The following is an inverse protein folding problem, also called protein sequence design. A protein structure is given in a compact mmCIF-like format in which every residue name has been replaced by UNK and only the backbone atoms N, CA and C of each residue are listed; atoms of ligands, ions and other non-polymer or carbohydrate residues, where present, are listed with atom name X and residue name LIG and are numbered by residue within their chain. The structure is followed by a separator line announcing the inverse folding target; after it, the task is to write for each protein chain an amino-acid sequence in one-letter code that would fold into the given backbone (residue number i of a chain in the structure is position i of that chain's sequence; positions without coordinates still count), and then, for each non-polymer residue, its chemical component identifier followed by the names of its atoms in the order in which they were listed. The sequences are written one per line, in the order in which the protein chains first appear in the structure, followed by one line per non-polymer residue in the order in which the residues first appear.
data_IF_551977172870
#
_entry.id   IF_551977172870
#
_cell.length_a   1.000
_cell.length_b   1.000
_cell.length_c   1.000
_cell.angle_alpha   90.00
_cell.angle_beta   90.00
_cell.angle_gamma   90.00
#
_symmetry.space_group_name_H-M   'P 1'
#
loop_
_entity.id
_entity.type
_entity.pdbx_description
1 polymer ?
#
# COMPACT_ATOMS: atom_id res chain seq x y z
N UNK A 1 25.16 7.38 25.61
CA UNK A 1 24.18 8.11 25.01
C UNK A 1 23.41 7.26 24.51
N UNK A 2 22.73 6.26 24.67
CA UNK A 2 22.18 4.69 24.53
C UNK A 2 21.21 4.24 25.47
N UNK A 3 20.81 5.26 26.16
CA UNK A 3 20.03 4.41 27.15
C UNK A 3 18.36 4.83 27.57
N UNK A 4 17.81 5.03 26.38
CA UNK A 4 16.16 5.84 26.85
C UNK A 4 15.72 5.34 25.88
N UNK A 5 15.28 3.70 25.55
CA UNK A 5 14.21 3.59 24.16
C UNK A 5 13.45 2.07 25.10
N UNK A 6 14.14 1.64 26.14
CA UNK A 6 13.73 0.65 27.37
C UNK A 6 12.05 1.13 28.41
N UNK A 7 11.70 2.40 28.05
CA UNK A 7 10.68 3.11 29.48
C UNK A 7 9.03 2.63 28.48
N UNK A 8 8.46 2.32 27.76
CA UNK A 8 7.11 2.06 27.16
C UNK A 8 6.14 0.91 27.12
N UNK A 9 6.34 -0.23 28.25
CA UNK A 9 5.59 -1.01 28.37
C UNK A 9 5.37 -1.35 30.02
N UNK A 10 4.99 -0.62 30.74
CA UNK A 10 4.46 0.09 32.00
C UNK A 10 2.89 -0.83 31.73
N UNK A 11 2.95 -2.17 31.82
CA UNK A 11 0.86 -2.59 32.18
C UNK A 11 0.35 -2.16 33.69
N UNK A 12 -0.24 -1.60 33.62
CA UNK A 12 -1.18 -0.82 34.83
C UNK A 12 -2.19 -2.31 35.27
N UNK A 13 -1.79 -2.57 36.08
CA UNK A 13 -2.51 -3.31 37.20
C UNK A 13 -1.96 -3.82 38.46
N UNK A 14 -2.84 -3.99 39.78
CA UNK A 14 -2.41 -3.81 41.17
C UNK A 14 -1.82 -2.51 41.88
N UNK A 15 -2.42 -1.79 42.80
CA UNK A 15 -3.36 -1.09 43.09
C UNK A 15 -2.96 -1.14 44.49
N UNK A 16 -2.71 0.39 45.07
CA UNK A 16 -2.36 1.01 46.27
C UNK A 16 -2.05 -0.25 47.79
N UNK A 17 -1.14 0.21 48.24
CA UNK A 17 -1.12 0.87 49.73
C UNK A 17 -1.08 -0.35 50.77
N UNK A 18 -0.63 -1.20 50.60
CA UNK A 18 -0.15 -1.77 52.23
C UNK A 18 1.02 -2.52 52.06
N UNK A 19 1.90 -2.36 52.91
CA UNK A 19 3.52 -2.46 53.48
C UNK A 19 3.11 -4.11 54.35
N UNK A 20 3.68 -4.76 54.24
CA UNK A 20 3.98 -5.78 55.38
C UNK A 20 2.72 -6.64 55.58
N UNK A 21 2.57 -8.25 55.29
CA UNK A 21 2.73 -9.44 56.06
C UNK A 21 2.58 -10.45 55.21
N UNK A 22 3.30 -11.46 55.41
CA UNK A 22 3.21 -12.63 54.60
C UNK A 22 4.45 -12.97 53.79
N UNK A 23 5.84 -12.57 54.31
CA UNK A 23 6.89 -13.53 54.16
C UNK A 23 6.61 -14.98 54.51
N UNK A 24 6.30 -16.14 54.09
CA UNK A 24 6.78 -17.67 54.55
C UNK A 24 5.64 -18.73 55.58
N UNK A 25 5.38 -19.76 54.53
CA UNK A 25 5.45 -20.64 55.23
C UNK A 25 4.01 -21.46 54.92
N UNK A 26 4.21 -22.59 54.86
CA UNK A 26 2.54 -23.98 54.56
C UNK A 26 2.10 -23.35 53.15
N UNK A 27 1.73 -24.36 52.66
CA UNK A 27 1.38 -26.13 52.94
C UNK A 27 1.41 -26.60 50.98
N UNK A 28 2.17 -27.26 51.37
CA UNK A 28 2.00 -28.27 50.06
C UNK A 28 0.94 -28.70 49.85
N UNK A 29 -0.28 -28.28 49.40
CA UNK A 29 -1.13 -28.93 48.58
C UNK A 29 -0.89 -30.05 47.50
N UNK A 30 -0.27 -30.89 47.76
CA UNK A 30 -0.23 -32.37 46.87
C UNK A 30 -1.53 -32.17 45.69
N UNK A 31 -1.16 -31.37 44.85
CA UNK A 31 -2.13 -31.62 43.20
C UNK A 31 -1.79 -33.31 42.99
N UNK A 32 -2.61 -34.10 43.66
CA UNK A 32 -3.13 -35.14 42.81
C UNK A 32 -3.48 -35.32 41.80
N UNK A 33 -2.24 -34.64 40.63
CA UNK A 33 -2.50 -34.81 39.00
C UNK A 33 -2.45 -36.49 38.88
N UNK A 34 -3.77 -37.17 39.59
CA UNK A 34 -4.51 -38.49 38.43
C UNK A 34 -3.25 -38.75 37.03
N UNK A 35 -1.86 -39.20 37.38
CA UNK A 35 -1.71 -39.71 36.28
C UNK A 35 -2.24 -39.87 35.12
N UNK A 36 -3.01 -39.24 34.47
CA UNK A 36 -3.48 -39.50 32.93
C UNK A 36 -2.14 -39.78 32.43
N UNK A 37 -1.80 -41.28 32.21
CA UNK A 37 -0.94 -42.05 31.51
C UNK A 37 -0.55 -41.15 30.03
N UNK A 38 0.81 -40.16 30.26
CA UNK A 38 0.63 -39.50 28.69
C UNK A 38 1.69 -40.47 27.87
N UNK A 39 0.34 -40.96 27.19
CA UNK A 39 0.99 -41.68 25.96
C UNK A 39 1.73 -40.93 25.37
N UNK A 40 3.35 -40.98 25.26
CA UNK A 40 4.37 -40.33 24.69
C UNK A 40 3.94 -40.57 23.11
N UNK A 41 3.94 -39.39 22.40
CA UNK A 41 4.22 -39.44 20.82
C UNK A 41 5.68 -40.23 21.01
N UNK A 42 5.76 -41.14 19.89
CA UNK A 42 7.13 -42.28 19.73
C UNK A 42 8.05 -41.08 18.76
N UNK A 43 9.83 -41.57 19.30
CA UNK A 43 10.49 -40.30 18.22
C UNK A 43 9.86 -40.76 16.93
N UNK A 44 9.81 -41.53 16.42
CA UNK A 44 9.53 -42.26 15.17
C UNK A 44 8.23 -41.71 14.21
N UNK A 45 7.23 -40.99 15.01
CA UNK A 45 6.04 -40.62 14.81
C UNK A 45 6.38 -39.12 14.61
N UNK A 46 7.42 -38.32 15.63
CA UNK A 46 8.21 -36.93 15.13
C UNK A 46 8.70 -36.98 13.75
N UNK A 47 9.53 -38.06 13.80
CA UNK A 47 10.54 -38.12 12.82
C UNK A 47 9.86 -38.07 11.28
N UNK A 48 8.63 -38.89 11.33
CA UNK A 48 8.05 -39.58 10.37
C UNK A 48 6.90 -37.75 9.34
N UNK A 49 6.71 -37.23 10.44
CA UNK A 49 5.71 -36.34 9.66
C UNK A 49 6.73 -34.93 9.84
N UNK A 50 8.22 -34.80 10.65
CA UNK A 50 9.09 -33.92 9.82
C UNK A 50 9.63 -34.29 8.61
N UNK A 51 9.57 -35.19 7.61
CA UNK A 51 9.74 -35.89 6.81
C UNK A 51 8.68 -35.53 5.60
N UNK A 52 7.00 -35.70 5.58
CA UNK A 52 6.86 -35.43 5.06
C UNK A 52 6.02 -34.24 5.05
N UNK A 53 6.63 -33.43 5.79
CA UNK A 53 6.78 -32.08 5.40
C UNK A 53 7.72 -31.01 5.24
N UNK A 54 8.77 -31.87 5.23
CA UNK A 54 9.78 -31.30 4.50
C UNK A 54 10.12 -31.64 2.59
N UNK A 55 9.17 -33.01 2.24
CA UNK A 55 8.78 -32.78 0.92
C UNK A 55 8.04 -31.89 0.45
N UNK A 56 7.07 -31.77 1.46
CA UNK A 56 6.03 -30.99 0.87
C UNK A 56 6.46 -29.21 1.06
N UNK A 57 6.82 -28.72 1.63
CA UNK A 57 7.65 -27.98 1.61
C UNK A 57 8.37 -27.57 0.31
N UNK A 58 9.10 -28.54 -0.07
CA UNK A 58 10.21 -28.46 -1.09
C UNK A 58 9.44 -28.39 -2.30
N UNK A 59 7.97 -29.04 -2.58
CA UNK A 59 7.39 -28.51 -3.48
C UNK A 59 6.63 -27.34 -3.75
N UNK A 60 6.32 -26.83 -2.44
CA UNK A 60 5.47 -25.74 -2.22
C UNK A 60 5.97 -24.07 -2.42
N UNK A 61 7.19 -24.07 -2.06
CA UNK A 61 8.29 -22.97 -1.91
C UNK A 61 7.94 -22.36 -3.24
N UNK A 62 9.07 -22.92 -4.54
CA UNK A 62 8.83 -22.07 -5.84
C UNK A 62 7.72 -21.69 -6.39
N UNK A 63 6.58 -22.47 -6.36
CA UNK A 63 5.25 -22.30 -6.76
C UNK A 63 4.61 -20.89 -5.58
N UNK A 64 4.69 -20.76 -4.09
CA UNK A 64 4.47 -19.46 -3.71
C UNK A 64 5.67 -18.49 -3.87
N UNK A 65 6.49 -18.37 -4.15
CA UNK A 65 7.39 -17.16 -5.11
C UNK A 65 6.60 -16.51 -5.94
N UNK A 66 6.19 -17.49 -6.76
CA UNK A 66 5.80 -16.82 -8.59
C UNK A 66 4.43 -16.18 -8.22
N UNK A 67 3.67 -16.67 -7.23
CA UNK A 67 2.03 -16.57 -6.90
C UNK A 67 2.11 -15.19 -6.13
N UNK A 68 3.19 -14.90 -5.47
CA UNK A 68 3.41 -13.63 -5.08
C UNK A 68 3.61 -12.13 -6.10
N UNK A 69 4.34 -12.53 -6.72
CA UNK A 69 5.23 -11.83 -8.01
C UNK A 69 3.90 -11.37 -8.48
N UNK A 70 2.96 -12.58 -9.03
CA UNK A 70 1.68 -12.36 -9.89
C UNK A 70 0.44 -11.45 -9.37
N UNK A 71 0.90 -11.79 -7.79
CA UNK A 71 -0.85 -10.98 -6.54
C UNK A 71 -0.22 -9.51 -7.18
N UNK A 72 1.52 -9.48 -6.70
CA UNK A 72 1.84 -7.69 -6.73
C UNK A 72 1.36 -7.49 -8.32
N UNK A 73 1.75 -7.95 -9.53
CA UNK A 73 1.44 -7.43 -10.76
C UNK A 73 -0.15 -7.35 -10.76
N UNK A 74 -1.25 -8.55 -10.03
CA UNK A 74 -2.73 -8.00 -10.45
C UNK A 74 -3.29 -6.91 -9.55
N UNK A 75 -2.40 -6.39 -8.13
CA UNK A 75 -2.50 -5.19 -7.46
C UNK A 75 -2.32 -3.80 -8.39
N UNK A 76 -1.13 -3.96 -8.94
CA UNK A 76 -1.03 -2.54 -9.50
C UNK A 76 -1.52 -2.37 -10.92
N UNK A 77 -2.17 -3.73 -11.63
CA UNK A 77 -3.22 -3.65 -12.40
C UNK A 77 -4.81 -3.12 -11.80
N UNK A 78 -4.56 -3.53 -10.99
CA UNK A 78 -6.24 -3.18 -10.66
C UNK A 78 -5.72 -1.36 -10.01
N UNK A 79 -4.59 -1.28 -9.58
CA UNK A 79 -4.54 0.30 -9.53
C UNK A 79 -4.44 1.85 -10.66
N UNK A 80 -4.09 0.53 -11.84
CA UNK A 80 -4.15 1.42 -13.07
C UNK A 80 -5.33 1.48 -13.78
N UNK A 81 -5.88 0.57 -13.36
CA UNK A 81 -7.35 0.44 -13.86
C UNK A 81 -8.49 1.59 -12.90
N UNK A 82 -7.79 1.50 -11.68
CA UNK A 82 -8.52 3.12 -10.71
C UNK A 82 -8.33 3.87 -11.12
N UNK A 83 -6.71 4.32 -12.15
CA UNK A 83 -6.54 5.59 -12.37
C UNK A 83 -7.35 6.01 -13.59
N UNK A 84 -7.12 4.83 -14.19
CA UNK A 84 -8.00 5.02 -15.63
C UNK A 84 -9.22 5.39 -15.99
N UNK A 85 -10.32 5.09 -14.35
CA UNK A 85 -11.78 5.38 -14.45
C UNK A 85 -11.41 7.00 -13.46
N UNK A 86 -10.91 6.87 -12.64
CA UNK A 86 -10.55 8.52 -12.05
C UNK A 86 -10.39 9.65 -13.04
N UNK A 87 -9.42 9.10 -14.07
CA UNK A 87 -8.56 10.29 -14.92
C UNK A 87 -10.18 10.56 -16.01
N UNK A 88 -11.27 9.30 -16.14
CA UNK A 88 -11.95 9.81 -16.67
C UNK A 88 -13.57 10.24 -16.28
N UNK A 89 -13.71 10.16 -15.13
CA UNK A 89 -15.12 10.51 -14.63
C UNK A 89 -14.75 12.15 -14.15
N UNK A 90 -13.35 12.59 -13.45
CA UNK A 90 -12.84 13.65 -13.47
C UNK A 90 -12.96 14.45 -15.08
N UNK A 91 -12.54 13.99 -16.06
CA UNK A 91 -13.08 14.49 -17.19
C UNK A 91 -14.13 14.59 -17.67
N UNK A 92 -15.26 13.87 -17.21
CA UNK A 92 -16.47 14.03 -17.79
C UNK A 92 -17.36 15.05 -16.75
N UNK A 93 -16.77 15.32 -15.38
CA UNK A 93 -16.75 16.23 -14.55
C UNK A 93 -16.43 17.52 -15.20
N UNK A 94 -14.84 18.10 -15.66
CA UNK A 94 -14.50 18.87 -16.41
C UNK A 94 -15.41 19.42 -17.57
N UNK A 95 -15.75 18.59 -18.01
CA UNK A 95 -16.95 19.18 -19.38
C UNK A 95 -18.23 19.58 -18.93
N UNK A 96 -19.02 18.81 -17.92
CA UNK A 96 -19.95 19.39 -17.31
C UNK A 96 -20.09 20.62 -17.07
N UNK A 97 -18.76 21.17 -16.12
CA UNK A 97 -18.62 22.08 -15.56
C UNK A 97 -18.57 23.27 -16.84
N UNK A 98 -18.47 23.08 -17.91
CA UNK A 98 -18.15 24.28 -19.16
C UNK A 98 -16.30 24.51 -18.68
N UNK A 99 -15.88 23.73 -18.62
CA UNK A 99 -14.12 23.62 -18.59
C UNK A 99 -14.16 23.16 -20.10
N UNK A 100 -13.56 23.71 -21.15
CA UNK A 100 -13.06 22.95 -21.96
C UNK A 100 -11.90 22.69 -21.93
N UNK A 101 -11.72 21.63 -22.83
CA UNK A 101 -10.24 20.69 -22.59
C UNK A 101 -9.51 21.91 -23.47
N UNK A 102 -8.34 22.52 -22.42
CA UNK A 102 -7.68 23.97 -23.21
C UNK A 102 -7.37 23.69 -24.68
N UNK A 103 -8.57 24.23 -25.49
CA UNK A 103 -7.94 24.49 -27.19
C UNK A 103 -7.07 26.03 -26.93
N UNK A 104 -6.04 25.73 -26.67
CA UNK A 104 -4.82 26.35 -27.06
C UNK A 104 -4.86 28.06 -26.66
N UNK A 105 -5.57 28.28 -25.38
CA UNK A 105 -5.92 29.92 -25.05
C UNK A 105 -5.22 30.05 -23.57
N UNK A 106 -5.53 29.04 -22.74
CA UNK A 106 -4.87 29.29 -21.31
C UNK A 106 -3.56 28.58 -21.21
N UNK A 107 -3.03 29.58 -20.91
CA UNK A 107 -1.30 29.29 -20.33
C UNK A 107 -1.00 28.40 -19.67
N UNK A 108 -0.40 27.22 -19.70
CA UNK A 108 0.08 26.26 -19.04
C UNK A 108 0.28 26.61 -17.76
N UNK A 109 -0.41 26.01 -16.64
CA UNK A 109 -0.41 26.48 -15.68
C UNK A 109 -1.44 27.32 -15.20
N UNK A 110 -2.46 27.85 -15.75
CA UNK A 110 -3.62 28.49 -14.97
C UNK A 110 -4.91 27.36 -14.82
N UNK A 111 -4.40 27.11 -13.64
CA UNK A 111 -5.26 26.03 -12.86
C UNK A 111 -6.88 25.89 -12.90
N UNK A 112 -7.55 25.36 -13.74
CA UNK A 112 -8.81 25.39 -14.00
C UNK A 112 -9.13 24.04 -13.07
N UNK A 113 -9.67 24.53 -11.48
CA UNK A 113 -9.93 23.90 -10.26
C UNK A 113 -11.41 23.31 -10.50
N UNK A 114 -11.42 21.80 -9.92
CA UNK A 114 -12.75 21.65 -10.17
C UNK A 114 -13.12 20.82 -9.23
N UNK A 115 -13.93 20.12 -7.93
CA UNK A 115 -14.26 19.69 -7.00
C UNK A 115 -14.78 18.67 -7.25
N UNK A 116 -13.92 17.59 -6.89
CA UNK A 116 -14.55 16.10 -7.37
C UNK A 116 -14.91 15.24 -5.85
N UNK A 117 -15.61 15.10 -5.23
CA UNK A 117 -16.40 14.75 -4.21
C UNK A 117 -15.79 15.28 -3.37
N UNK A 118 -15.70 16.84 -2.93
CA UNK A 118 -14.95 17.85 -2.05
C UNK A 118 -14.01 17.83 -2.38
N UNK A 119 -13.07 17.20 -3.12
CA UNK A 119 -11.77 17.64 -3.30
C UNK A 119 -11.64 18.94 -4.19
N UNK A 120 -10.96 19.53 -4.22
CA UNK A 120 -10.34 20.60 -5.52
C UNK A 120 -9.19 20.32 -6.01
N UNK A 121 -9.32 19.51 -7.40
CA UNK A 121 -8.66 18.88 -8.04
C UNK A 121 -8.18 19.87 -9.17
N UNK A 122 -6.71 20.18 -9.26
CA UNK A 122 -5.93 21.13 -10.54
C UNK A 122 -6.55 20.25 -11.95
N UNK A 123 -7.16 20.46 -12.72
CA UNK A 123 -7.29 19.89 -14.26
C UNK A 123 -6.15 20.48 -14.70
N UNK A 124 -5.37 19.86 -16.12
CA UNK A 124 -4.39 19.86 -17.26
C UNK A 124 -5.55 19.43 -18.30
N UNK A 125 -5.90 20.39 -19.47
CA UNK A 125 -6.36 19.84 -20.52
C UNK A 125 -7.52 19.23 -20.69
N UNK A 126 -8.36 19.04 -19.07
CA UNK A 126 -9.89 18.72 -18.94
C UNK A 126 -9.58 17.66 -18.37
N UNK A 127 -8.02 17.20 -18.25
CA UNK A 127 -8.02 15.55 -17.09
C UNK A 127 -7.53 15.98 -16.00
N UNK A 128 -7.23 15.09 -14.92
CA UNK A 128 -6.51 15.52 -13.12
C UNK A 128 -4.94 15.36 -13.50
N UNK A 129 -4.23 16.30 -12.98
CA UNK A 129 -2.79 16.52 -12.72
C UNK A 129 -2.45 15.26 -12.24
N UNK A 130 -1.27 14.73 -12.51
CA UNK A 130 -1.03 14.01 -11.92
C UNK A 130 -0.72 13.66 -10.29
N UNK A 131 -0.33 15.64 -9.35
CA UNK A 131 -0.95 15.01 -8.15
C UNK A 131 -1.92 14.94 -7.69
N UNK A 132 -2.77 14.47 -8.50
CA UNK A 132 -4.64 13.76 -7.94
C UNK A 132 -4.97 12.78 -8.50
N UNK A 133 -4.54 12.29 -9.22
CA UNK A 133 -4.60 10.97 -9.62
C UNK A 133 -4.95 9.68 -8.93
N UNK A 134 -3.52 9.69 -7.73
CA UNK A 134 -3.64 9.06 -6.87
C UNK A 134 -4.64 8.77 -5.70
N UNK A 135 -4.68 9.94 -5.15
CA UNK A 135 -6.48 10.31 -4.54
C UNK A 135 -7.22 10.09 -5.76
N UNK A 136 -8.25 10.58 -6.31
CA UNK A 136 -9.01 10.48 -7.40
C UNK A 136 -9.20 8.35 -7.30
N UNK A 137 -8.50 8.07 -8.36
CA UNK A 137 -8.21 6.18 -7.87
C UNK A 137 -8.09 5.63 -6.78
N UNK A 138 -8.82 6.17 -5.32
CA UNK A 138 -8.58 5.76 -4.02
C UNK A 138 -7.05 4.42 -4.03
N UNK A 139 -6.21 5.14 -4.82
CA UNK A 139 -4.80 4.07 -4.28
C UNK A 139 -4.34 4.77 -3.51
N UNK A 140 -4.52 4.14 -2.35
CA UNK A 140 -3.90 5.06 -0.60
C UNK A 140 -5.21 5.80 -0.21
N UNK A 141 -5.57 5.98 1.17
CA UNK A 141 -5.44 6.71 1.58
C UNK A 141 -4.65 7.96 1.88
N UNK A 142 -4.55 9.07 1.36
CA UNK A 142 -4.33 10.73 1.41
C UNK A 142 -5.38 10.41 2.92
N UNK A 143 -5.07 11.87 3.90
CA UNK A 143 -5.91 12.11 5.03
C UNK A 143 -7.00 12.74 4.44
N UNK A 144 -8.50 12.58 4.44
CA UNK A 144 -9.44 13.01 4.43
C UNK A 144 -9.33 14.57 4.87
N UNK A 145 -9.45 15.32 3.69
CA UNK A 145 -9.76 16.76 4.01
C UNK A 145 -8.66 17.71 3.83
N UNK A 146 -7.25 16.82 3.69
CA UNK A 146 -6.25 17.62 3.05
C UNK A 146 -6.10 18.07 1.63
N UNK A 147 -5.76 19.34 1.07
CA UNK A 147 -5.70 19.13 -0.79
C UNK A 147 -4.27 18.51 -0.55
N UNK A 148 -3.94 17.37 -1.47
CA UNK A 148 -3.54 16.52 -1.77
C UNK A 148 -1.92 16.80 -2.00
N UNK A 149 -0.97 17.52 -0.82
CA UNK A 149 0.70 17.23 -1.22
C UNK A 149 0.82 15.51 -1.93
N UNK A 150 0.91 15.59 -3.27
CA UNK A 150 1.32 14.39 -3.90
C UNK A 150 2.96 14.45 -3.04
N UNK A 151 2.64 12.97 -2.17
CA UNK A 151 4.28 13.11 -1.26
C UNK A 151 5.14 12.42 -2.59
N UNK A 152 6.22 13.54 -1.58
CA UNK A 152 7.36 13.68 -2.98
C UNK A 152 8.37 12.17 -3.70
N UNK A 153 8.82 11.82 -4.30
CA UNK A 153 9.30 10.89 -4.92
C UNK A 153 9.92 10.19 -3.71
N UNK A 154 10.02 9.10 -3.08
CA UNK A 154 9.99 7.88 -1.90
C UNK A 154 9.27 7.64 -0.88
N UNK A 155 8.07 8.30 -0.84
CA UNK A 155 6.94 8.34 -0.34
C UNK A 155 6.13 7.17 -0.01
N UNK A 156 5.58 6.56 0.93
CA UNK A 156 4.73 5.31 0.78
C UNK A 156 3.28 6.38 1.01
N UNK A 157 2.30 5.45 0.18
CA UNK A 157 1.24 6.76 0.08
C UNK A 157 -0.22 4.97 0.18
N UNK A 158 -0.68 4.86 1.64
CA UNK A 158 -1.38 3.65 1.75
C UNK A 158 -0.50 2.59 1.45
N UNK A 159 -1.03 1.41 0.52
CA UNK A 159 -0.48 0.44 0.23
C UNK A 159 0.90 0.56 -0.78
N UNK A 160 0.73 1.90 -1.14
CA UNK A 160 1.37 2.04 -2.27
C UNK A 160 3.11 2.51 -2.57
N UNK A 161 3.93 2.73 -3.10
CA UNK A 161 5.65 3.44 -3.03
C UNK A 161 5.21 4.30 -4.06
N UNK A 162 5.59 5.76 -4.09
CA UNK A 162 5.31 6.37 -5.14
C UNK A 162 7.20 6.51 -5.33
N UNK A 163 7.57 6.12 -6.05
CA UNK A 163 8.95 5.65 -7.02
C UNK A 163 9.93 7.16 -7.76
N UNK A 164 8.94 7.85 -8.47
CA UNK A 164 9.45 8.88 -9.15
C UNK A 164 8.17 10.07 -9.35
N UNK A 165 8.35 11.35 -9.45
CA UNK A 165 7.31 12.17 -9.43
C UNK A 165 8.08 13.32 -10.56
N UNK A 166 7.59 13.58 -11.41
CA UNK A 166 8.18 14.35 -12.69
C UNK A 166 7.31 15.38 -12.85
N UNK A 167 7.30 16.02 -14.05
CA UNK A 167 6.80 17.44 -14.40
C UNK A 167 5.81 16.88 -14.93
N UNK A 168 4.38 16.71 -14.73
CA UNK A 168 3.03 16.27 -15.11
C UNK A 168 3.02 14.59 -15.20
N UNK A 169 3.73 14.11 -14.53
CA UNK A 169 3.61 12.69 -13.59
C UNK A 169 4.09 11.63 -12.61
N UNK A 170 3.80 10.88 -12.55
CA UNK A 170 4.10 10.23 -11.26
C UNK A 170 3.49 8.65 -11.70
N UNK A 171 4.86 8.05 -10.77
CA UNK A 171 5.44 6.85 -10.65
C UNK A 171 5.05 5.86 -9.46
N UNK A 172 4.32 4.87 -9.49
CA UNK A 172 3.84 4.03 -8.22
C UNK A 172 4.53 2.64 -8.51
N UNK A 173 5.07 2.23 -7.41
CA UNK A 173 5.13 0.79 -7.29
C UNK A 173 4.15 -0.05 -6.20
N UNK A 174 4.46 -1.09 -5.58
CA UNK A 174 3.05 -2.00 -5.10
C UNK A 174 3.90 -1.80 -3.76
N UNK A 175 5.45 -1.39 -3.16
CA UNK A 175 5.73 -1.04 -2.38
C UNK A 175 7.37 -1.10 -2.11
N UNK A 176 7.74 -0.73 -1.33
CA UNK A 176 9.52 -0.36 -0.93
C UNK A 176 10.34 -1.45 -1.44
N UNK A 177 9.93 -2.58 -1.20
CA UNK A 177 11.12 -3.28 -1.98
C UNK A 177 11.14 -4.15 -3.42
N UNK A 178 10.14 -3.87 -4.17
CA UNK A 178 9.73 -3.83 -5.25
C UNK A 178 9.85 -2.71 -6.50
N UNK A 179 10.31 -1.81 -6.32
CA UNK A 179 10.75 -0.37 -7.02
C UNK A 179 10.69 -0.39 -8.45
N UNK A 180 10.72 -2.01 -8.70
CA UNK A 180 10.90 -2.15 -10.52
C UNK A 180 9.44 -2.53 -11.19
N UNK A 181 9.03 -2.89 -10.08
CA UNK A 181 6.99 -3.36 -10.33
C UNK A 181 6.30 -1.94 -11.00
N UNK A 182 6.43 -1.04 -11.99
CA UNK A 182 5.85 0.02 -11.59
C UNK A 182 4.94 0.09 -13.05
N UNK A 183 3.90 1.47 -12.32
CA UNK A 183 3.10 1.85 -13.23
C UNK A 183 3.32 3.66 -13.14
N UNK A 184 3.41 4.22 -14.44
CA UNK A 184 3.30 5.50 -14.52
C UNK A 184 2.19 6.36 -15.00
N UNK A 185 1.46 7.16 -14.67
CA UNK A 185 0.09 7.67 -15.49
C UNK A 185 1.51 9.40 -15.40
N UNK A 186 0.79 9.84 -16.64
CA UNK A 186 1.23 11.12 -17.40
C UNK A 186 0.17 11.96 -17.55
N UNK A 187 0.12 13.20 -17.18
CA UNK A 187 -0.97 13.92 -17.55
C UNK A 187 -1.05 14.11 -18.65
N UNK A 188 -2.16 14.63 -18.96
CA UNK A 188 -2.64 15.07 -20.30
C UNK A 188 -1.48 16.57 -20.26
N UNK A 189 -0.55 16.55 -21.53
CA UNK A 189 0.23 17.39 -22.52
C UNK A 189 -0.59 18.47 -23.39
N UNK A 190 0.23 19.20 -23.47
CA UNK A 190 0.10 19.94 -25.28
C UNK A 190 0.97 19.39 -26.56
N UNK A 191 -0.19 18.74 -27.03
CA UNK A 191 0.38 18.27 -27.91
C UNK A 191 0.57 19.38 -29.25
N UNK A 192 1.16 19.69 -30.41
CA UNK A 192 1.24 19.87 -31.80
C UNK A 192 0.45 19.20 -32.32
N UNK A 193 -0.43 19.46 -33.49
CA UNK A 193 -1.41 18.44 -34.28
C UNK A 193 -0.58 17.57 -34.35
N UNK A 194 -1.09 15.87 -34.89
CA UNK A 194 -2.45 15.54 -34.27
C UNK A 194 -2.41 14.90 -33.41
N UNK A 195 -3.03 16.03 -32.19
CA UNK A 195 -4.06 15.18 -31.25
C UNK A 195 -3.29 14.40 -30.43
N UNK A 196 -2.38 14.83 -29.02
CA UNK A 196 -2.75 14.17 -28.09
C UNK A 196 -3.39 15.19 -26.65
N UNK A 197 -4.66 15.12 -26.20
CA UNK A 197 -4.91 15.71 -25.26
C UNK A 197 -5.37 14.89 -24.26
N UNK A 198 -5.01 13.67 -24.51
CA UNK A 198 -5.49 12.65 -23.05
C UNK A 198 -3.89 12.13 -22.54
N UNK A 199 -4.34 11.69 -21.09
CA UNK A 199 -3.26 11.63 -20.34
C UNK A 199 -2.60 10.19 -20.90
N UNK A 200 -1.51 9.53 -20.37
CA UNK A 200 -0.83 8.43 -20.93
C UNK A 200 -0.42 7.42 -19.36
N UNK A 201 -0.45 5.80 -19.80
CA UNK A 201 -0.31 4.98 -18.97
C UNK A 201 0.57 4.14 -19.56
N UNK A 202 1.59 4.03 -18.51
CA UNK A 202 2.92 3.04 -19.06
C UNK A 202 3.02 2.03 -17.66
N UNK A 203 2.80 0.63 -17.98
CA UNK A 203 2.56 -0.67 -17.64
C UNK A 203 3.72 -1.67 -18.41
N UNK A 204 4.52 -0.94 -18.84
CA UNK A 204 5.73 -2.08 -19.45
C UNK A 204 6.55 -2.50 -18.54
N UNK A 205 6.58 -1.91 -17.39
CA UNK A 205 7.14 -2.56 -16.19
C UNK A 205 6.49 -3.59 -15.43
N UNK A 206 5.14 -3.75 -15.76
CA UNK A 206 4.44 -4.99 -15.10
C UNK A 206 5.24 -6.13 -15.47
N UNK A 207 5.92 -6.64 -15.03
CA UNK A 207 6.60 -8.10 -15.56
C UNK A 207 7.15 -8.86 -14.42
N UNK A 208 6.99 -10.59 -14.56
CA UNK A 208 7.32 -11.17 -13.00
C UNK A 208 8.55 -10.83 -12.71
N UNK A 209 9.69 -10.43 -13.71
CA UNK A 209 11.05 -9.92 -13.34
C UNK A 209 11.33 -8.81 -12.90
N UNK A 210 10.50 -7.94 -12.86
CA UNK A 210 10.41 -6.30 -12.01
C UNK A 210 9.75 -6.76 -10.41
N UNK A 211 8.48 -7.64 -10.22
CA UNK A 211 7.76 -7.48 -9.78
C UNK A 211 7.84 -8.99 -8.95
N UNK A 212 9.23 -9.77 -8.75
CA UNK A 212 9.85 -10.80 -8.69
C UNK A 212 10.37 -10.34 -6.88
#
# INVERSE_FOLDING_TARGET
MMASIWQAMRVTACFDGFLLLCGNLWLEKEMNMRSKSQSGFTLIELVVVIVILGVLAAIALPRFANLQAQARIAKMQGALGAMKSAAAMSHALALANGLAADAGGAAPGTANMINVEGVAVTMINGYPSAQYILQLAGVGSGAAGAPPAVPGAGAVYGDYYVTAVAAGAITVAPDVNHQGCTITYTAAANSAPPTYYQPTYNSANLTVANCD
#
